data_IF_622630370529
#
_entry.id   IF_622630370529
#
_cell.length_a   1.000
_cell.length_b   1.000
_cell.length_c   1.000
_cell.angle_alpha   90.00
_cell.angle_beta   90.00
_cell.angle_gamma   90.00
#
_symmetry.space_group_name_H-M   'P 1'
#
loop_
_entity.id
_entity.type
_entity.pdbx_description
1 polymer ?
#
# COMPACT_ATOMS: atom_id res chain seq x y z
N UNK A 1 19.46 -9.04 17.94
CA UNK A 1 18.92 -8.05 16.97
C UNK A 1 19.83 -6.73 16.66
N UNK A 2 20.58 -6.37 15.57
CA UNK A 2 21.15 -5.31 15.82
C UNK A 2 19.84 -4.56 15.14
N UNK A 3 20.27 -2.79 15.27
CA UNK A 3 19.31 -1.92 14.53
C UNK A 3 19.93 -1.80 13.06
N UNK A 4 20.76 -2.39 12.96
CA UNK A 4 20.90 -2.28 11.52
C UNK A 4 19.78 -2.92 10.58
N UNK A 5 19.25 -4.54 11.66
CA UNK A 5 18.37 -5.36 10.93
C UNK A 5 16.70 -4.49 10.77
N UNK A 6 16.48 -3.62 11.72
CA UNK A 6 15.24 -2.84 12.25
C UNK A 6 14.98 -2.12 10.69
N UNK A 7 16.51 -0.86 11.07
CA UNK A 7 16.48 0.13 9.69
C UNK A 7 16.11 -0.79 7.94
N UNK A 8 16.60 -1.79 7.83
CA UNK A 8 16.76 -2.46 6.76
C UNK A 8 14.87 -2.78 6.47
N UNK A 9 14.39 -3.59 7.66
CA UNK A 9 12.82 -3.50 8.03
C UNK A 9 12.04 -2.35 7.18
N UNK A 10 12.45 -1.52 8.01
CA UNK A 10 12.00 0.08 7.59
C UNK A 10 11.67 0.42 6.77
N UNK A 11 13.35 0.37 6.28
CA UNK A 11 13.36 0.73 4.60
C UNK A 11 12.16 0.20 3.79
N UNK A 12 12.19 -0.87 3.74
CA UNK A 12 11.90 -2.14 3.18
C UNK A 12 10.54 -1.70 2.88
N UNK A 13 9.26 -1.73 4.41
CA UNK A 13 8.54 -1.14 4.41
C UNK A 13 8.02 0.17 3.80
N UNK A 14 8.31 0.88 4.26
CA UNK A 14 8.53 2.40 3.55
C UNK A 14 8.46 2.29 2.11
N UNK A 15 9.67 1.72 1.41
CA UNK A 15 9.17 1.36 -0.04
C UNK A 15 7.86 0.84 -0.70
N UNK A 16 7.35 -0.05 0.24
CA UNK A 16 5.98 -0.75 -0.21
C UNK A 16 5.04 0.43 0.11
N UNK A 17 5.10 1.10 1.19
CA UNK A 17 3.40 2.12 1.52
C UNK A 17 4.14 3.29 0.32
N UNK A 18 5.19 3.81 -0.22
CA UNK A 18 5.50 4.52 -1.85
C UNK A 18 4.83 3.86 -2.93
N UNK A 19 4.72 2.52 -2.80
CA UNK A 19 3.96 1.78 -4.10
C UNK A 19 2.58 1.74 -3.64
N UNK A 20 2.00 1.91 -2.48
CA UNK A 20 0.61 2.09 -2.47
C UNK A 20 0.06 3.22 -2.41
N UNK A 21 0.93 4.49 -2.50
CA UNK A 21 0.90 6.02 -2.90
C UNK A 21 0.22 6.60 -1.24
N UNK A 22 0.66 6.13 -0.08
CA UNK A 22 -0.40 6.31 0.92
C UNK A 22 0.32 7.33 2.23
N UNK A 23 0.68 8.18 1.91
CA UNK A 23 1.26 9.17 2.57
C UNK A 23 1.17 9.11 3.94
N UNK A 24 -0.09 9.16 4.66
CA UNK A 24 -0.46 8.78 6.19
C UNK A 24 0.30 7.80 6.14
N UNK A 25 0.57 6.77 5.64
CA UNK A 25 1.60 5.45 6.32
C UNK A 25 2.48 5.54 6.65
N UNK A 26 3.04 6.82 5.34
CA UNK A 26 4.47 6.90 5.43
C UNK A 26 5.13 7.42 6.61
N UNK A 27 4.18 8.55 7.07
CA UNK A 27 4.48 9.81 8.19
C UNK A 27 4.61 8.93 9.12
N UNK A 28 3.73 7.66 9.57
CA UNK A 28 3.75 7.24 11.09
C UNK A 28 4.60 6.09 10.89
N UNK A 29 4.96 5.39 9.71
CA UNK A 29 6.13 4.73 9.47
C UNK A 29 7.44 5.18 10.00
N UNK A 30 7.36 6.41 9.70
CA UNK A 30 9.20 7.63 10.06
C UNK A 30 8.71 7.69 11.33
N UNK A 31 7.74 8.36 11.98
CA UNK A 31 7.49 8.51 13.44
C UNK A 31 8.04 7.39 14.27
N UNK A 32 7.14 6.41 13.58
CA UNK A 32 7.72 4.86 14.36
C UNK A 32 9.00 4.72 14.86
N UNK A 33 9.39 4.95 13.58
CA UNK A 33 11.01 4.26 13.19
C UNK A 33 12.27 5.18 14.14
N UNK A 34 11.79 6.45 14.07
CA UNK A 34 12.79 7.39 14.95
C UNK A 34 12.07 7.54 16.51
N UNK A 35 11.20 7.08 16.86
CA UNK A 35 10.71 7.02 18.34
C UNK A 35 11.39 5.62 18.82
N UNK A 36 11.45 4.40 17.64
CA UNK A 36 12.09 2.87 18.20
C UNK A 36 13.58 3.32 18.22
N UNK A 37 13.87 4.19 17.66
CA UNK A 37 15.85 4.41 17.38
C UNK A 37 15.90 5.32 18.67
N UNK A 38 15.20 5.95 19.06
CA UNK A 38 15.50 7.51 20.47
C UNK A 38 15.49 6.46 21.66
N UNK A 39 14.17 6.37 21.46
CA UNK A 39 13.55 5.69 22.83
C UNK A 39 13.65 4.40 23.58
N UNK A 40 13.66 3.70 22.49
CA UNK A 40 13.44 2.26 23.23
C UNK A 40 14.75 1.40 23.47
N UNK A 41 14.73 0.85 24.71
CA UNK A 41 15.68 0.27 25.47
C UNK A 41 15.54 -1.46 25.28
N UNK A 42 16.90 -2.23 25.08
CA UNK A 42 16.97 -3.78 25.04
C UNK A 42 15.33 -4.28 24.52
N UNK A 43 14.35 -4.70 25.70
CA UNK A 43 13.22 -5.34 26.28
C UNK A 43 12.30 -4.79 24.95
N UNK A 44 12.26 -3.34 25.17
CA UNK A 44 11.13 -2.03 24.32
C UNK A 44 11.44 -2.70 22.69
N UNK A 45 12.80 -2.36 22.76
CA UNK A 45 13.46 -2.36 21.05
C UNK A 45 12.70 -3.78 20.46
N UNK A 46 12.55 -4.95 21.05
CA UNK A 46 12.76 -6.44 20.98
C UNK A 46 10.89 -6.54 20.41
N UNK A 47 10.19 -6.01 21.14
CA UNK A 47 9.01 -5.73 20.96
C UNK A 47 8.07 -5.47 19.72
N UNK A 48 9.27 -3.95 19.98
CA UNK A 48 8.52 -3.15 18.39
C UNK A 48 9.47 -3.66 17.15
N UNK A 49 10.54 -4.29 17.39
CA UNK A 49 10.73 -5.27 16.36
C UNK A 49 10.13 -6.18 15.33
N UNK A 50 9.10 -6.51 16.79
CA UNK A 50 7.71 -7.57 16.30
C UNK A 50 6.79 -7.19 15.92
N UNK A 51 6.74 -5.99 16.36
CA UNK A 51 5.37 -5.37 15.72
C UNK A 51 5.56 -4.91 14.53
N UNK A 52 6.94 -4.16 14.00
CA UNK A 52 7.56 -4.32 12.54
C UNK A 52 7.86 -4.68 11.71
N UNK A 53 7.71 -6.35 12.32
CA UNK A 53 8.06 -7.68 11.43
C UNK A 53 6.49 -7.45 11.15
N UNK A 54 5.24 -7.99 11.44
CA UNK A 54 4.15 -8.18 11.70
C UNK A 54 2.94 -6.79 10.61
N UNK A 55 3.97 -6.14 10.34
CA UNK A 55 3.35 -4.75 9.98
C UNK A 55 3.94 -4.76 8.56
N UNK A 56 5.17 -4.63 8.14
CA UNK A 56 6.08 -4.92 7.08
C UNK A 56 5.01 -6.18 6.49
N UNK A 57 4.72 -6.85 7.26
CA UNK A 57 4.39 -8.71 6.58
C UNK A 57 2.67 -7.97 6.19
N UNK A 58 1.81 -7.20 6.74
CA UNK A 58 0.60 -6.95 6.66
C UNK A 58 0.82 -6.19 5.30
N UNK A 59 1.49 -4.68 5.31
CA UNK A 59 1.65 -3.93 4.41
C UNK A 59 1.61 -4.85 3.10
N UNK A 60 2.86 -5.75 2.85
CA UNK A 60 2.89 -6.91 1.83
C UNK A 60 2.53 -7.24 1.01
N UNK A 61 1.11 -8.00 2.02
CA UNK A 61 -0.05 -8.38 1.56
C UNK A 61 -0.80 -7.39 1.28
N UNK A 62 -1.21 -5.86 1.43
CA UNK A 62 -1.62 -4.79 0.92
C UNK A 62 -1.13 -4.58 -0.71
N UNK A 63 0.03 -4.96 -0.57
CA UNK A 63 0.80 -4.54 -2.02
C UNK A 63 0.24 -5.58 -2.57
N UNK A 64 0.57 -6.41 -2.82
CA UNK A 64 0.19 -7.86 -3.49
C UNK A 64 -1.19 -7.91 -3.71
N UNK A 65 -2.48 -7.25 -2.89
CA UNK A 65 -3.88 -7.32 -3.37
C UNK A 65 -3.87 -6.17 -4.01
N UNK A 66 -3.26 -4.91 -4.48
CA UNK A 66 -3.52 -3.87 -4.90
C UNK A 66 -3.24 -4.25 -6.18
N UNK A 67 -1.94 -4.83 -6.82
CA UNK A 67 -1.17 -5.15 -7.90
C UNK A 67 -2.44 -6.18 -8.77
N UNK A 68 -2.73 -6.97 -7.71
CA UNK A 68 -3.68 -7.72 -8.25
C UNK A 68 -5.02 -7.26 -8.96
N UNK A 69 -5.52 -5.96 -7.70
CA UNK A 69 -6.84 -5.55 -9.09
C UNK A 69 -6.81 -4.77 -10.08
N UNK A 70 -5.17 -3.87 -9.89
CA UNK A 70 -4.87 -3.33 -11.26
C UNK A 70 -4.64 -4.30 -12.37
N UNK A 71 -4.36 -5.54 -11.92
CA UNK A 71 -4.45 -6.26 -13.16
C UNK A 71 -5.62 -6.77 -13.65
N UNK A 72 -6.49 -7.09 -12.47
CA UNK A 72 -8.28 -7.23 -13.23
C UNK A 72 -8.95 -6.22 -14.13
N UNK A 73 -8.46 -4.88 -13.36
CA UNK A 73 -9.19 -3.42 -14.50
C UNK A 73 -8.44 -3.38 -15.63
N UNK A 74 -6.91 -3.81 -15.94
CA UNK A 74 -6.67 -4.29 -17.38
C UNK A 74 -7.43 -4.98 -17.66
N UNK A 75 -7.10 -6.05 -17.39
CA UNK A 75 -8.28 -7.02 -18.31
C UNK A 75 -9.82 -7.20 -18.68
N UNK A 76 -10.28 -6.06 -17.47
CA UNK A 76 -11.83 -5.76 -17.60
C UNK A 76 -11.46 -4.56 -19.23
N UNK A 77 -10.42 -3.96 -18.85
CA UNK A 77 -10.10 -2.88 -20.27
C UNK A 77 -9.90 -3.48 -21.70
N UNK A 78 -8.96 -4.34 -21.10
CA UNK A 78 -8.79 -5.42 -22.61
C UNK A 78 -10.25 -6.30 -23.24
N UNK A 79 -11.20 -6.34 -22.74
CA UNK A 79 -12.21 -7.32 -22.72
C UNK A 79 -13.44 -6.66 -23.13
N UNK A 80 -13.33 -5.13 -22.93
CA UNK A 80 -13.90 -3.83 -23.57
C UNK A 80 -13.96 -4.02 -25.45
N UNK A 81 -14.86 -4.63 -26.11
CA UNK A 81 -14.54 -4.30 -27.51
C UNK A 81 -15.01 -2.57 -27.55
N UNK A 82 -14.26 -2.43 -27.86
CA UNK A 82 -14.53 -0.34 -28.58
C UNK A 82 -15.79 -0.53 -28.99
N UNK A 83 -16.45 0.15 -28.49
CA UNK A 83 -18.14 0.61 -28.70
C UNK A 83 -17.81 1.89 -29.20
N UNK A 84 -17.45 2.19 -30.81
CA UNK A 84 -17.95 3.32 -31.36
C UNK A 84 -19.13 3.91 -30.92
N UNK A 85 -18.54 4.47 -30.39
CA UNK A 85 -20.07 5.99 -30.28
C UNK A 85 -20.39 6.57 -31.67
N UNK A 86 -20.89 5.77 -32.07
CA UNK A 86 -21.38 6.87 -33.41
C UNK A 86 -22.35 7.93 -32.73
N UNK A 87 -22.08 9.49 -33.63
CA UNK A 87 -22.32 10.45 -33.51
C UNK A 87 -23.78 10.96 -33.05
N UNK A 88 -24.78 9.74 -33.50
CA UNK A 88 -25.92 10.05 -33.46
C UNK A 88 -26.77 9.57 -32.02
N UNK A 89 -26.29 8.83 -31.14
CA UNK A 89 -26.56 8.33 -29.38
C UNK A 89 -26.45 9.78 -28.23
N UNK A 90 -26.85 11.35 -28.71
CA UNK A 90 -26.64 11.92 -27.45
C UNK A 90 -28.10 11.49 -26.68
N UNK A 91 -28.23 10.28 -25.80
CA UNK A 91 -28.91 9.98 -24.50
C UNK A 91 -28.26 9.09 -23.47
N UNK A 92 -26.93 9.48 -23.36
CA UNK A 92 -26.28 8.71 -22.21
C UNK A 92 -26.65 9.40 -20.93
N UNK A 93 -27.84 9.57 -20.43
CA UNK A 93 -28.64 9.96 -19.28
C UNK A 93 -29.31 8.82 -18.76
N UNK A 94 -28.52 7.58 -18.37
CA UNK A 94 -29.30 6.51 -17.05
C UNK A 94 -28.96 7.51 -15.50
N UNK A 95 -29.81 8.00 -15.21
CA UNK A 95 -29.68 8.52 -13.71
C UNK A 95 -29.72 7.36 -13.16
N UNK A 96 -29.48 7.47 -11.97
CA UNK A 96 -29.85 6.66 -10.83
C UNK A 96 -29.48 4.96 -10.66
N UNK A 97 -28.21 4.72 -10.09
CA UNK A 97 -28.33 2.96 -9.46
C UNK A 97 -28.54 3.69 -8.16
N UNK A 98 -29.01 3.65 -7.25
CA UNK A 98 -29.97 2.69 -6.27
C UNK A 98 -29.05 1.73 -5.83
#
# INVERSE_FOLDING_TARGET
MGIENFWLIVILTASFILLLRHLGLLIIQIIFAILVDQFMHSFLFTIAFIIQILFSLWIAYRVFQAAGYQYQLEMEKTSRIPQHYTIESRSGRRKNFL
#
